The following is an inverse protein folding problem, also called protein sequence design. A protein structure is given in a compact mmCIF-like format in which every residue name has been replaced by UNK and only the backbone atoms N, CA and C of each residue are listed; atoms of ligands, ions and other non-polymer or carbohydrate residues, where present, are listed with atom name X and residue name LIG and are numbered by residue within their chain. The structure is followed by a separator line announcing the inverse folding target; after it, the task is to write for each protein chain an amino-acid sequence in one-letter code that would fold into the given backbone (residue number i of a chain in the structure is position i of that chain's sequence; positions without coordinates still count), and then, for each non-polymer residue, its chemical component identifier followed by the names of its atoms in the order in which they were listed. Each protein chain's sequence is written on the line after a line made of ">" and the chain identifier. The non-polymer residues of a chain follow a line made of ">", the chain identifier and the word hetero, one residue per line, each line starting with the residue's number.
data_IF_009711786040
#
_entry.id   IF_009711786040
#
_cell.length_a   1.000
_cell.length_b   1.000
_cell.length_c   1.000
_cell.angle_alpha   90.00
_cell.angle_beta   90.00
_cell.angle_gamma   90.00
#
_symmetry.space_group_name_H-M   'P 1'
#
loop_
_entity.id
_entity.type
_entity.pdbx_description
1 polymer ?
#
# COMPACT_ATOMS: atom_id res chain seq x y z
N UNK A 1 0.41 -0.11 -2.83
CA UNK A 1 1.52 0.55 -3.38
C UNK A 1 1.39 2.29 -3.65
N UNK A 2 0.26 3.03 -4.20
CA UNK A 2 -0.16 3.67 -4.94
C UNK A 2 -0.35 4.72 -4.13
N UNK A 3 -1.31 4.28 -2.97
CA UNK A 3 -1.48 4.73 -1.73
C UNK A 3 -0.53 5.86 -0.72
N UNK A 4 0.67 4.77 -0.84
CA UNK A 4 1.43 5.31 0.15
C UNK A 4 2.44 6.15 -0.51
N UNK A 5 2.68 5.59 -1.87
CA UNK A 5 3.27 6.78 -2.77
C UNK A 5 2.75 8.29 -3.10
N UNK A 6 2.02 8.27 -3.40
CA UNK A 6 0.53 9.30 -3.32
C UNK A 6 0.96 10.62 -2.06
N UNK A 7 0.95 9.60 -0.90
CA UNK A 7 0.87 10.29 0.04
C UNK A 7 1.82 10.63 0.75
N UNK A 8 2.84 10.17 0.18
CA UNK A 8 4.29 10.97 0.31
C UNK A 8 4.40 11.96 -0.62
N UNK A 9 4.72 11.16 -1.65
CA UNK A 9 5.23 12.46 -3.03
C UNK A 9 3.79 14.02 -2.85
N UNK A 10 2.88 13.83 -2.37
CA UNK A 10 2.09 14.93 -2.10
C UNK A 10 2.91 16.51 -1.09
N UNK A 11 3.38 15.79 -0.02
CA UNK A 11 4.13 16.47 0.63
C UNK A 11 5.22 16.91 -0.03
N UNK A 12 6.08 16.39 -1.09
CA UNK A 12 7.21 17.00 -1.71
C UNK A 12 6.50 18.12 -3.22
N UNK A 13 5.61 18.38 -3.28
CA UNK A 13 4.63 18.82 -4.15
C UNK A 13 4.47 20.39 -3.50
N UNK A 14 3.60 19.54 -2.26
CA UNK A 14 2.85 20.82 -1.43
C UNK A 14 4.23 21.35 -0.68
N UNK A 15 5.30 21.18 -0.39
CA UNK A 15 5.88 21.62 0.47
C UNK A 15 6.04 21.85 2.34
N UNK A 16 6.86 22.63 2.99
CA UNK A 16 6.97 22.71 4.37
C UNK A 16 5.89 23.05 4.78
N UNK A 17 4.98 23.52 4.47
CA UNK A 17 3.60 24.22 5.00
C UNK A 17 2.70 23.41 5.15
N UNK A 18 2.94 21.69 4.29
CA UNK A 18 1.81 21.12 4.29
C UNK A 18 1.70 20.21 5.58
N UNK A 19 2.76 20.71 6.43
CA UNK A 19 3.26 19.87 8.04
C UNK A 19 2.48 20.04 8.64
N UNK A 20 1.44 21.54 8.40
CA UNK A 20 0.90 21.94 9.51
C UNK A 20 -0.38 21.10 10.02
N UNK A 21 -0.23 20.85 11.42
CA UNK A 21 -1.40 20.14 12.19
C UNK A 21 -2.72 20.19 11.76
N UNK A 22 -2.94 21.69 11.24
CA UNK A 22 -4.58 22.08 11.36
C UNK A 22 -4.81 21.74 9.49
N UNK A 23 -3.62 21.04 8.99
CA UNK A 23 -4.22 20.26 7.29
C UNK A 23 -4.28 18.64 7.76
N UNK A 24 -4.03 18.25 8.37
CA UNK A 24 -4.11 17.10 9.14
C UNK A 24 -3.73 15.94 7.81
N UNK A 25 -2.76 16.12 6.93
CA UNK A 25 -2.37 15.59 5.43
C UNK A 25 -1.51 14.05 6.11
N UNK A 26 -1.20 14.08 6.96
CA UNK A 26 -0.15 13.22 7.45
C UNK A 26 -1.24 11.46 7.75
N UNK A 27 -2.32 11.90 8.02
CA UNK A 27 -3.41 11.09 8.28
C UNK A 27 -3.74 10.18 6.75
N UNK A 28 -3.13 10.10 5.66
CA UNK A 28 -3.68 9.53 4.69
C UNK A 28 -2.58 8.09 4.46
N UNK A 29 -1.15 8.81 5.25
CA UNK A 29 0.06 7.94 5.11
C UNK A 29 -0.38 6.73 6.44
N UNK A 30 -1.03 7.43 7.18
CA UNK A 30 -1.42 6.46 8.70
C UNK A 30 -2.44 5.21 8.71
N UNK A 31 -2.97 5.86 7.87
CA UNK A 31 -4.12 4.92 7.67
C UNK A 31 -3.94 3.49 6.33
N UNK A 32 -3.08 4.95 5.58
CA UNK A 32 -2.38 3.67 4.22
C UNK A 32 -1.68 2.77 5.06
N UNK A 33 -0.97 3.03 5.65
CA UNK A 33 0.44 1.96 6.49
C UNK A 33 -0.49 1.43 6.92
N UNK A 34 -1.39 1.49 7.97
CA UNK A 34 -2.10 0.30 8.95
C UNK A 34 -2.64 -0.56 7.67
N UNK A 35 -3.39 0.01 7.12
CA UNK A 35 -3.82 -0.59 6.45
C UNK A 35 -3.83 -1.74 5.69
N UNK A 36 -2.36 -1.26 4.51
CA UNK A 36 -2.02 -2.09 3.77
C UNK A 36 -0.79 -3.31 4.63
N UNK A 37 -0.58 -3.05 6.00
CA UNK A 37 -0.52 -4.23 6.61
C UNK A 37 -1.17 -5.92 6.47
N UNK A 38 -2.47 -5.71 6.60
CA UNK A 38 -3.32 -6.35 6.13
C UNK A 38 -3.26 -7.42 6.17
N UNK A 39 -3.03 -7.72 4.35
CA UNK A 39 -2.35 -8.40 3.70
C UNK A 39 -0.74 -8.33 3.29
N UNK A 40 0.07 -9.29 3.80
CA UNK A 40 1.41 -9.20 3.17
C UNK A 40 1.67 -9.12 1.50
N UNK A 41 1.34 -7.99 0.72
CA UNK A 41 1.50 -7.58 -0.44
C UNK A 41 2.29 -8.53 -1.55
N UNK A 42 3.68 -9.29 -0.51
CA UNK A 42 4.69 -10.32 -0.89
C UNK A 42 3.95 -11.61 -1.95
N UNK A 43 3.25 -11.77 -0.75
CA UNK A 43 2.08 -12.97 -0.88
C UNK A 43 0.90 -12.91 -2.49
N UNK A 44 0.66 -11.98 -2.71
CA UNK A 44 -0.30 -11.62 -4.11
C UNK A 44 0.29 -11.49 -4.97
N UNK A 45 2.10 -10.74 -4.86
CA UNK A 45 3.11 -11.41 -5.95
C UNK A 45 3.34 -12.09 -6.55
N UNK A 46 3.60 -13.23 -5.51
CA UNK A 46 4.30 -14.84 -5.62
C UNK A 46 2.66 -15.46 -5.67
N UNK A 47 1.29 -15.42 -5.96
CA UNK A 47 0.26 -16.20 -5.88
C UNK A 47 -0.02 -15.72 -7.45
N UNK A 48 0.24 -14.36 -8.08
CA UNK A 48 0.54 -13.49 -9.45
C UNK A 48 1.23 -14.75 -10.13
N UNK A 49 2.41 -14.67 -10.01
CA UNK A 49 3.82 -14.98 -10.57
C UNK A 49 3.64 -16.78 -10.69
N UNK A 50 2.93 -17.40 -9.56
CA UNK A 50 3.03 -19.22 -9.66
C UNK A 50 1.81 -19.13 -10.72
N UNK A 51 0.89 -18.57 -11.28
CA UNK A 51 -0.67 -18.89 -11.88
C UNK A 51 0.15 -18.48 -13.19
N UNK A 52 0.74 -17.14 -13.09
CA UNK A 52 1.28 -16.63 -14.37
C UNK A 52 2.40 -17.76 -14.96
N UNK A 53 3.22 -18.24 -13.99
CA UNK A 53 4.77 -19.08 -14.47
C UNK A 53 3.98 -20.39 -14.64
N UNK A 54 3.00 -21.07 -14.12
CA UNK A 54 2.80 -22.40 -13.85
C UNK A 54 1.63 -22.93 -13.92
N UNK A 55 0.26 -21.68 -14.26
CA UNK A 55 -0.93 -22.54 -14.62
C UNK A 55 -1.44 -22.75 -12.61
N UNK A 56 -0.86 -22.69 -11.64
CA UNK A 56 -1.76 -22.96 -10.47
C UNK A 56 -2.36 -21.50 -10.03
N UNK A 57 -3.78 -21.84 -10.06
CA UNK A 57 -4.80 -21.13 -9.06
C UNK A 57 -4.41 -20.76 -7.82
N UNK A 58 -4.26 -19.57 -7.05
CA UNK A 58 -4.11 -19.16 -5.58
C UNK A 58 -5.15 -20.38 -5.38
N UNK A 59 -5.03 -20.30 -3.89
CA UNK A 59 -5.59 -21.25 -2.71
C UNK A 59 -6.61 -19.97 -2.37
N UNK A 60 -7.94 -20.33 -2.23
CA UNK A 60 -9.39 -19.45 -1.99
C UNK A 60 -9.07 -18.60 -0.92
N UNK A 61 -8.24 -18.86 0.49
CA UNK A 61 -8.03 -18.00 1.56
C UNK A 61 -6.45 -17.76 1.06
N UNK A 62 -5.88 -16.54 1.41
CA UNK A 62 -4.89 -16.04 1.73
C UNK A 62 -4.04 -16.18 3.26
N UNK A 63 -4.77 -16.98 3.78
CA UNK A 63 -4.24 -17.05 5.62
C UNK A 63 -4.06 -18.19 5.83
N UNK A 64 -3.53 -19.72 4.93
CA UNK A 64 -2.90 -21.01 5.04
C UNK A 64 -1.68 -21.15 4.03
#
# INVERSE_FOLDING_TARGET
>A
EISLLASEKLFELAGSRATLAEFNLDRHWRNARVHTLHDPVRWKYHAVGTWHLNGTLPARHSWI
#
